data_IF_166434922958
#
_entry.id   IF_166434922958
#
_cell.length_a   1.000
_cell.length_b   1.000
_cell.length_c   1.000
_cell.angle_alpha   90.00
_cell.angle_beta   90.00
_cell.angle_gamma   90.00
#
_symmetry.space_group_name_H-M   'P 1'
#
loop_
_entity.id
_entity.type
_entity.pdbx_description
1 polymer ?
#
# COMPACT_ATOMS: atom_id res chain seq x y z
N UNK A 1 -4.91 -7.75 -15.67
CA UNK A 1 -4.90 -6.92 -14.64
C UNK A 1 -3.11 -6.71 -14.44
N UNK A 2 -3.21 -5.81 -15.16
CA UNK A 2 -1.09 -5.29 -15.32
C UNK A 2 -1.00 -5.12 -13.75
N UNK A 3 0.40 -5.86 -13.01
CA UNK A 3 0.75 -5.92 -11.86
C UNK A 3 1.73 -4.40 -11.47
N UNK A 4 1.63 -3.73 -11.02
CA UNK A 4 2.42 -2.44 -10.82
C UNK A 4 3.79 -2.62 -9.89
N UNK A 5 3.58 -3.52 -9.01
CA UNK A 5 4.35 -4.07 -7.77
C UNK A 5 5.29 -5.14 -8.34
N UNK A 6 6.27 -5.31 -8.88
CA UNK A 6 7.03 -6.41 -9.20
C UNK A 6 7.21 -7.81 -8.16
N UNK A 7 7.34 -8.52 -8.40
CA UNK A 7 7.20 -10.22 -7.54
C UNK A 7 8.25 -9.87 -6.62
N UNK A 8 9.64 -9.61 -6.42
CA UNK A 8 10.36 -9.56 -5.78
C UNK A 8 10.26 -8.23 -4.58
N UNK A 9 9.53 -7.38 -4.82
CA UNK A 9 9.18 -6.14 -4.13
C UNK A 9 7.92 -6.96 -3.30
N UNK A 10 6.70 -7.40 -3.87
CA UNK A 10 5.95 -7.76 -3.59
C UNK A 10 6.06 -8.98 -2.75
N UNK A 11 6.80 -9.50 -2.64
CA UNK A 11 7.31 -11.08 -1.77
C UNK A 11 7.94 -10.09 -0.15
N UNK A 12 8.48 -9.12 -0.43
CA UNK A 12 9.00 -7.95 0.81
C UNK A 12 7.93 -7.52 1.26
N UNK A 13 7.03 -7.12 0.86
CA UNK A 13 5.94 -6.19 1.04
C UNK A 13 5.12 -7.07 2.43
N UNK A 14 5.45 -8.52 1.27
CA UNK A 14 4.23 -9.30 1.84
C UNK A 14 5.09 -10.00 2.93
N UNK A 15 6.21 -10.44 3.24
CA UNK A 15 6.99 -10.98 4.49
C UNK A 15 6.78 -9.82 5.71
N UNK A 16 6.64 -8.82 5.37
CA UNK A 16 6.30 -7.58 6.45
C UNK A 16 4.80 -8.09 6.66
N UNK A 17 3.95 -8.25 6.21
CA UNK A 17 2.79 -7.78 6.20
C UNK A 17 1.93 -9.24 7.17
N UNK A 18 2.61 -10.06 6.38
CA UNK A 18 2.44 -11.41 7.26
C UNK A 18 2.91 -11.49 8.87
N UNK A 19 3.88 -11.08 9.11
CA UNK A 19 4.94 -10.73 10.37
C UNK A 19 3.77 -9.76 11.29
N UNK A 20 2.96 -8.71 10.47
CA UNK A 20 2.08 -7.86 11.65
C UNK A 20 0.79 -8.79 12.08
N UNK A 21 0.78 -8.46 13.39
CA UNK A 21 0.01 -9.79 14.55
C UNK A 21 -1.45 -8.85 14.06
N UNK A 22 -2.44 -10.07 13.93
CA UNK A 22 -4.19 -9.13 13.78
C UNK A 22 -4.41 -8.59 12.51
N UNK A 23 -3.50 -8.15 11.21
CA UNK A 23 -3.74 -7.92 9.90
C UNK A 23 -4.27 -9.36 9.59
N UNK A 24 -5.57 -9.17 8.76
CA UNK A 24 -6.46 -10.06 8.38
C UNK A 24 -5.71 -10.50 6.80
N UNK A 25 -4.53 -11.20 6.94
CA UNK A 25 -3.58 -11.45 5.50
C UNK A 25 -3.89 -12.72 5.09
N UNK A 26 -4.87 -13.54 5.30
CA UNK A 26 -5.23 -14.85 5.62
C UNK A 26 -5.32 -15.05 3.50
N UNK A 27 -5.35 -14.37 2.77
CA UNK A 27 -6.19 -14.41 1.18
C UNK A 27 -5.20 -13.39 0.94
N UNK A 28 -3.71 -13.95 0.54
CA UNK A 28 -2.78 -13.48 -0.23
C UNK A 28 -3.06 -12.42 -1.29
N UNK A 29 -4.25 -12.96 -2.75
CA UNK A 29 -4.54 -12.64 -3.84
C UNK A 29 -5.44 -11.22 -3.13
N UNK A 30 -6.47 -11.70 -2.12
CA UNK A 30 -6.70 -10.43 -1.75
C UNK A 30 -6.11 -8.89 -1.52
N UNK A 31 -4.97 -9.22 -0.59
CA UNK A 31 -3.59 -8.66 0.00
C UNK A 31 -3.06 -7.63 -1.10
N UNK A 32 -2.74 -8.66 -2.09
CA UNK A 32 -2.09 -7.87 -3.35
C UNK A 32 -2.71 -7.24 -4.03
N UNK A 33 -4.22 -7.23 -4.64
CA UNK A 33 -5.31 -6.12 -5.31
C UNK A 33 -5.56 -5.11 -4.39
N UNK A 34 -5.59 -5.33 -2.65
CA UNK A 34 -5.44 -4.25 -2.25
C UNK A 34 -4.32 -2.88 -1.88
N UNK A 35 -3.11 -3.42 -1.89
CA UNK A 35 -1.60 -2.87 -2.02
C UNK A 35 -1.79 -2.34 -3.21
N UNK A 36 -1.99 -2.81 -4.05
CA UNK A 36 -2.41 -2.49 -5.43
C UNK A 36 -3.46 -1.41 -6.16
N UNK A 37 -4.03 -1.70 -5.50
CA UNK A 37 -5.41 -0.64 -5.49
C UNK A 37 -4.82 0.46 -4.98
N UNK A 38 -3.97 0.65 -3.81
CA UNK A 38 -3.27 2.10 -3.07
C UNK A 38 -2.18 2.34 -3.94
N UNK A 39 -1.36 1.53 -4.45
CA UNK A 39 -0.06 2.18 -4.78
C UNK A 39 -0.88 2.94 -6.62
N UNK A 40 -1.71 2.19 -7.13
CA UNK A 40 -2.29 2.81 -8.26
C UNK A 40 -2.69 4.19 -8.05
N UNK A 41 -3.39 4.41 -7.00
CA UNK A 41 -4.55 5.88 -5.99
C UNK A 41 -3.17 6.92 -6.05
N UNK A 42 -2.23 6.20 -5.31
CA UNK A 42 -0.96 7.25 -4.81
C UNK A 42 -0.05 7.68 -6.29
N UNK A 43 0.00 6.57 -7.17
CA UNK A 43 0.56 7.55 -8.16
C UNK A 43 -0.19 7.74 -9.34
N UNK A 44 -1.11 7.60 -9.31
CA UNK A 44 -2.11 8.67 -10.54
C UNK A 44 -2.99 9.72 -9.61
N UNK A 45 -2.99 9.97 -8.29
CA UNK A 45 -3.53 11.02 -7.66
C UNK A 45 -5.14 11.14 -7.78
N UNK A 46 -5.66 9.95 -8.36
CA UNK A 46 -6.94 9.43 -8.68
C UNK A 46 -7.43 9.42 -7.46
N UNK A 47 -8.88 10.05 -7.92
CA UNK A 47 -9.97 10.16 -6.00
C UNK A 47 -10.26 8.91 -6.30
N UNK A 48 -10.38 8.13 -4.97
CA UNK A 48 -10.53 6.80 -4.74
C UNK A 48 -11.64 6.15 -5.20
N UNK A 49 -12.61 7.06 -6.05
CA UNK A 49 -13.99 6.84 -6.38
C UNK A 49 -13.83 5.89 -7.91
N UNK A 50 -12.85 6.78 -8.11
CA UNK A 50 -12.27 6.67 -9.61
C UNK A 50 -11.42 5.02 -10.12
N UNK A 51 -11.29 4.64 -8.53
CA UNK A 51 -10.62 3.13 -8.68
C UNK A 51 -11.48 1.96 -9.55
N UNK A 52 -10.64 1.28 -10.13
CA UNK A 52 -11.31 0.04 -11.40
C UNK A 52 -11.80 -0.20 -10.39
N UNK A 53 -13.06 -0.88 -11.20
CA UNK A 53 -13.65 -1.85 -10.32
C UNK A 53 -13.12 -3.56 -10.31
N UNK A 54 -11.83 -3.89 -11.40
CA UNK A 54 -11.30 -4.86 -11.21
C UNK A 54 -10.55 -4.60 -9.61
N UNK A 55 -10.53 -3.92 -9.15
CA UNK A 55 -9.51 -4.21 -7.68
C UNK A 55 -10.43 -4.32 -6.95
N UNK A 56 -11.82 -4.14 -7.19
CA UNK A 56 -12.77 -4.31 -5.84
C UNK A 56 -13.58 -2.89 -5.50
N UNK A 57 -13.93 -2.99 -4.52
CA UNK A 57 -14.50 -2.21 -3.75
C UNK A 57 -14.15 -1.54 -3.15
N UNK A 58 -14.35 0.27 -3.95
CA UNK A 58 -13.31 1.47 -3.45
C UNK A 58 -13.39 2.28 -2.53
N UNK A 59 -14.77 1.90 -1.63
CA UNK A 59 -14.78 1.95 -0.54
C UNK A 59 -14.66 1.34 0.48
N UNK A 60 -14.58 0.15 0.51
CA UNK A 60 -13.69 -0.52 1.80
C UNK A 60 -12.23 -0.79 1.40
N UNK A 61 -11.80 -0.24 0.22
CA UNK A 61 -10.00 -0.38 0.13
C UNK A 61 -10.47 0.87 0.66
N UNK A 62 -10.50 1.82 0.43
CA UNK A 62 -10.54 3.40 1.05
C UNK A 62 -10.83 2.83 2.54
N UNK A 63 -11.47 2.64 3.05
CA UNK A 63 -11.53 2.01 4.71
C UNK A 63 -10.49 1.82 4.99
N UNK A 64 -10.27 0.27 4.34
CA UNK A 64 -9.17 -0.37 4.89
C UNK A 64 -8.04 0.79 4.94
N UNK A 65 -7.77 1.29 4.05
CA UNK A 65 -5.99 2.09 3.56
C UNK A 65 -6.38 3.31 5.10
N UNK A 66 -7.18 3.67 5.65
CA UNK A 66 -7.51 4.48 6.55
C UNK A 66 -7.03 3.93 7.71
N UNK A 67 -8.04 2.82 8.24
CA UNK A 67 -7.25 2.05 9.15
C UNK A 67 -6.22 1.46 9.32
N UNK A 68 -5.23 0.93 7.87
CA UNK A 68 -3.54 1.17 8.33
C UNK A 68 -3.22 2.20 8.62
N UNK A 69 -3.51 3.13 8.04
CA UNK A 69 -2.81 4.86 8.17
C UNK A 69 -3.10 5.02 10.01
N UNK A 70 -4.19 4.96 10.08
CA UNK A 70 -4.37 5.00 11.98
C UNK A 70 -3.24 4.37 12.75
N UNK A 71 -3.42 3.15 12.21
CA UNK A 71 -2.34 2.47 12.65
C UNK A 71 -0.92 2.27 12.57
N UNK A 72 -0.63 3.36 11.99
CA UNK A 72 1.09 3.46 12.09
C UNK A 72 1.25 2.29 10.61
N UNK A 73 0.78 1.38 10.37
CA UNK A 73 1.04 0.28 9.40
C UNK A 73 1.47 0.75 8.18
N UNK A 74 1.45 1.71 7.35
CA UNK A 74 1.94 2.23 6.31
C UNK A 74 3.62 2.68 6.53
N UNK A 75 3.46 3.17 8.15
CA UNK A 75 4.63 4.24 7.79
C UNK A 75 5.97 3.17 8.52
N UNK A 76 5.19 2.13 9.22
CA UNK A 76 6.15 0.94 9.64
C UNK A 76 6.52 -0.17 8.44
N UNK A 77 5.92 -0.22 7.60
CA UNK A 77 6.10 -0.90 5.77
C UNK A 77 7.40 0.01 4.85
N UNK A 78 7.00 1.88 5.16
CA UNK A 78 7.88 2.03 4.57
C UNK A 78 9.14 2.11 5.42
N UNK A 79 9.64 2.31 6.96
CA UNK A 79 10.44 2.01 7.75
C UNK A 79 11.06 0.97 7.11
N UNK A 80 10.50 -0.76 7.14
CA UNK A 80 10.43 -1.89 6.68
C UNK A 80 11.25 -1.94 5.29
N UNK A 81 10.73 -1.24 4.47
CA UNK A 81 11.19 -1.13 3.26
C UNK A 81 12.89 -0.31 2.64
N UNK A 82 13.01 1.05 3.60
CA UNK A 82 13.91 1.52 3.93
C UNK A 82 15.52 0.87 4.10
N UNK A 83 15.19 -0.10 5.53
CA UNK A 83 16.18 -0.73 5.92
C UNK A 83 16.68 -2.05 4.77
N UNK A 84 15.95 -2.29 4.41
CA UNK A 84 16.30 -3.68 3.21
C UNK A 84 17.08 -3.32 2.12
N UNK A 85 17.80 -1.92 2.20
CA UNK A 85 18.12 -1.34 0.97
C UNK A 85 17.59 -0.93 0.03
N UNK A 86 18.09 0.03 -0.49
CA UNK A 86 17.47 1.50 -1.44
C UNK A 86 17.61 1.08 -2.59
N UNK A 87 18.62 -0.37 -3.59
CA UNK A 87 18.48 -0.24 -5.06
C UNK A 87 17.51 -0.92 -5.93
N UNK A 88 16.41 -1.79 -4.62
CA UNK A 88 15.65 -2.18 -5.62
C UNK A 88 14.35 -1.87 -5.58
N UNK A 89 14.09 -0.67 -3.90
CA UNK A 89 12.82 -0.74 -3.58
C UNK A 89 12.81 1.15 -4.77
N UNK A 90 13.05 1.33 -6.11
CA UNK A 90 12.58 2.60 -6.76
C UNK A 90 10.88 2.89 -6.44
N UNK A 91 10.52 2.32 -5.36
CA UNK A 91 8.92 3.53 -4.90
C UNK A 91 9.05 4.93 -4.36
N UNK A 92 9.22 5.67 -6.20
CA UNK A 92 9.22 6.79 -6.18
C UNK A 92 8.01 7.23 -5.80
N UNK A 93 6.89 6.45 -5.83
CA UNK A 93 5.25 6.84 -5.76
C UNK A 93 4.57 6.67 -3.91
N UNK A 94 5.36 6.10 -2.65
CA UNK A 94 4.92 5.92 -1.71
C UNK A 94 5.68 6.90 -1.05
N UNK A 95 6.60 7.84 -1.42
CA UNK A 95 8.00 8.97 -0.90
C UNK A 95 6.76 10.53 -0.37
N UNK A 96 6.24 10.36 -1.43
CA UNK A 96 5.72 12.01 -1.91
C UNK A 96 4.35 12.27 -1.96
N UNK A 97 3.75 11.24 -1.01
CA UNK A 97 2.25 11.27 -0.05
C UNK A 97 2.30 11.48 1.22
N UNK A 98 3.47 10.75 2.17
CA UNK A 98 3.38 9.97 3.71
C UNK A 98 4.03 11.90 4.15
N UNK A 99 4.43 12.41 3.78
CA UNK A 99 4.53 13.91 4.08
C UNK A 99 3.76 15.14 4.18
N UNK A 100 2.76 14.65 2.98
CA UNK A 100 1.56 16.13 2.45
C UNK A 100 0.25 15.93 3.92
N UNK A 101 0.41 14.85 4.58
CA UNK A 101 -1.14 14.55 5.90
C UNK A 101 -0.48 14.96 7.01
N UNK A 102 0.38 15.91 7.42
CA UNK A 102 1.11 16.41 8.45
C UNK A 102 1.11 17.80 8.62
N UNK A 103 0.30 19.08 7.46
CA UNK A 103 0.00 19.91 7.66
C UNK A 103 -1.27 20.05 7.40
N UNK A 104 -1.90 20.37 8.39
CA UNK A 104 -3.52 20.48 8.85
C UNK A 104 -3.26 21.80 8.77
N UNK A 105 -4.34 22.45 7.36
CA UNK A 105 -5.43 23.36 7.74
C UNK A 105 -6.13 23.07 6.15
#
# INVERSE_FOLDING_TARGET
>A
MEYYISETNWSTILTFLTAQKGLHTKDVVKLRRFIEAVFFILKTGAQWKYLHKDYGNSRAIHKRYKYWADKGIWNNLMTYVSDIDSQQFMIDSLSVKAHACASGY
#
